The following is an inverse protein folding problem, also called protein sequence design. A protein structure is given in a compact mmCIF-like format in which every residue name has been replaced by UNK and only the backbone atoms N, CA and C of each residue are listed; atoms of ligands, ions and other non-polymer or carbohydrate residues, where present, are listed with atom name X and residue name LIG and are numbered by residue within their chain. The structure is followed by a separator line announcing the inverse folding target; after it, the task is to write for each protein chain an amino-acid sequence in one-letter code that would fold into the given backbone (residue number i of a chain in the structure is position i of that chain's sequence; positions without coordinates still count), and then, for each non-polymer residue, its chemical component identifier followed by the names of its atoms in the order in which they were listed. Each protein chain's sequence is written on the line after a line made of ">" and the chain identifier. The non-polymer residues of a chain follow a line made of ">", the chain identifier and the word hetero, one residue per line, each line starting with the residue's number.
data_IF_619610912566
#
_entry.id   IF_619610912566
#
_cell.length_a   1.000
_cell.length_b   1.000
_cell.length_c   1.000
_cell.angle_alpha   90.00
_cell.angle_beta   90.00
_cell.angle_gamma   90.00
#
_symmetry.space_group_name_H-M   'P 1'
#
loop_
_entity.id
_entity.type
_entity.pdbx_description
1 polymer ?
#
# COMPACT_ATOMS: atom_id res chain seq x y z
N UNK A 1 -12.22 8.26 -16.47
CA UNK A 1 -11.62 9.47 -15.97
C UNK A 1 -10.11 9.15 -16.14
N UNK A 2 -9.60 10.40 -16.86
CA UNK A 2 -8.37 10.11 -17.02
C UNK A 2 -7.28 10.37 -15.76
N UNK A 3 -6.37 9.71 -15.58
CA UNK A 3 -5.03 9.29 -14.77
C UNK A 3 -4.90 11.10 -14.49
N UNK A 4 -4.52 11.60 -15.25
CA UNK A 4 -4.68 12.89 -15.04
C UNK A 4 -5.39 13.77 -13.99
N UNK A 5 -6.68 13.82 -14.54
CA UNK A 5 -7.55 14.09 -13.45
C UNK A 5 -7.76 13.90 -12.39
N UNK A 6 -7.38 12.42 -12.09
CA UNK A 6 -7.54 11.95 -10.70
C UNK A 6 -6.72 12.29 -10.11
N UNK A 7 -4.81 12.81 -10.47
CA UNK A 7 -4.06 13.36 -9.80
C UNK A 7 -4.44 14.98 -9.52
N UNK A 8 -5.12 15.43 -10.46
CA UNK A 8 -5.37 16.85 -10.25
C UNK A 8 -6.36 16.85 -9.07
N UNK A 9 -7.33 15.81 -8.83
CA UNK A 9 -8.49 15.85 -8.03
C UNK A 9 -7.96 16.12 -6.23
N UNK A 10 -6.96 14.86 -6.60
CA UNK A 10 -5.78 14.16 -5.56
C UNK A 10 -5.09 15.36 -5.08
N UNK A 11 -4.68 16.23 -5.56
CA UNK A 11 -3.41 17.63 -5.23
C UNK A 11 -4.17 18.51 -4.94
N UNK A 12 -5.42 18.84 -5.51
CA UNK A 12 -6.48 19.52 -5.21
C UNK A 12 -7.23 19.41 -3.62
N UNK A 13 -7.41 18.52 -3.05
CA UNK A 13 -8.18 17.87 -1.90
C UNK A 13 -7.56 16.94 -1.09
N UNK A 14 -6.15 17.29 -0.72
CA UNK A 14 -5.33 16.26 0.04
C UNK A 14 -5.96 15.97 1.44
N UNK A 15 -6.95 16.60 2.35
CA UNK A 15 -7.59 16.01 3.33
C UNK A 15 -8.46 14.83 2.88
N UNK A 16 -9.82 15.39 2.15
CA UNK A 16 -10.38 14.50 1.27
C UNK A 16 -10.10 12.87 1.35
N UNK A 17 -8.42 12.89 0.27
CA UNK A 17 -8.08 12.21 -0.24
C UNK A 17 -7.60 11.36 1.07
N UNK A 18 -7.06 12.02 2.24
CA UNK A 18 -6.21 11.15 2.87
C UNK A 18 -7.60 10.33 3.82
N UNK A 19 -8.94 11.46 4.22
CA UNK A 19 -10.18 9.99 4.65
C UNK A 19 -10.45 9.03 3.52
N UNK A 20 -10.35 8.91 2.59
CA UNK A 20 -10.97 8.33 1.55
C UNK A 20 -10.08 7.10 1.54
N UNK A 21 -8.56 7.32 1.71
CA UNK A 21 -7.40 6.13 2.00
C UNK A 21 -7.48 5.58 3.00
N UNK A 22 -7.94 6.37 4.63
CA UNK A 22 -8.24 5.82 5.61
C UNK A 22 -9.36 4.96 5.67
N UNK A 23 -10.28 5.22 5.00
CA UNK A 23 -11.77 4.00 5.16
C UNK A 23 -11.43 3.30 4.01
N UNK A 24 -10.58 3.05 2.96
CA UNK A 24 -10.30 2.59 2.13
C UNK A 24 -9.99 1.38 2.62
N UNK A 25 -8.63 1.43 3.04
CA UNK A 25 -7.38 0.71 3.97
C UNK A 25 -8.15 0.22 4.99
N UNK A 26 -9.13 0.67 6.14
CA UNK A 26 -9.20 0.09 7.04
C UNK A 26 -10.59 -0.52 7.23
N UNK A 27 -11.57 -0.49 5.60
CA UNK A 27 -12.34 -1.67 5.00
C UNK A 27 -11.70 -3.03 4.72
N UNK A 28 -10.62 -2.52 3.93
CA UNK A 28 -9.61 -3.69 3.47
C UNK A 28 -9.68 -4.52 4.44
N UNK A 29 -8.88 -3.89 5.39
CA UNK A 29 -7.76 -4.47 6.61
C UNK A 29 -9.11 -5.39 7.20
N UNK A 30 -10.09 -4.92 7.33
CA UNK A 30 -11.15 -5.24 8.31
C UNK A 30 -11.71 -6.39 7.82
N UNK A 31 -11.96 -6.69 6.39
CA UNK A 31 -12.40 -8.02 5.60
C UNK A 31 -11.31 -8.36 5.50
N UNK A 32 -10.14 -8.50 5.45
CA UNK A 32 -8.67 -9.29 5.20
C UNK A 32 -8.54 -9.74 6.52
N UNK A 33 -8.54 -9.21 7.36
CA UNK A 33 -8.31 -9.78 9.27
C UNK A 33 -9.08 -10.10 9.40
N UNK A 34 -10.30 -9.55 9.59
CA UNK A 34 -11.39 -10.33 10.45
C UNK A 34 -12.32 -11.46 9.54
N UNK A 35 -12.41 -11.22 8.06
CA UNK A 35 -12.91 -12.03 7.24
C UNK A 35 -12.18 -13.10 7.27
N UNK A 36 -10.85 -13.12 7.64
CA UNK A 36 -9.77 -14.38 7.60
C UNK A 36 -9.38 -14.87 6.60
N UNK A 37 -9.26 -13.94 5.59
CA UNK A 37 -8.79 -14.45 3.89
C UNK A 37 -7.33 -15.00 3.73
N UNK A 38 -6.84 -14.44 4.98
CA UNK A 38 -5.20 -14.95 4.71
C UNK A 38 -5.38 -15.97 5.80
N UNK A 39 -6.15 -16.78 6.38
CA UNK A 39 -6.44 -17.50 7.53
C UNK A 39 -5.99 -16.90 8.68
N UNK A 40 -6.15 -17.76 9.82
CA UNK A 40 -5.78 -17.11 11.36
C UNK A 40 -4.69 -16.63 11.27
N UNK A 41 -4.67 -15.43 11.97
CA UNK A 41 -3.85 -13.92 11.82
C UNK A 41 -3.11 -13.78 13.49
N UNK A 42 -1.67 -14.12 13.90
CA UNK A 42 -1.52 -14.27 15.06
C UNK A 42 -0.93 -12.76 15.35
N UNK A 43 -0.69 -11.46 14.46
CA UNK A 43 -0.20 -10.41 14.91
C UNK A 43 0.10 -9.64 13.34
N UNK A 44 -0.31 -8.20 13.57
CA UNK A 44 -0.31 -7.35 12.17
C UNK A 44 0.23 -6.02 13.27
N UNK A 45 0.97 -5.57 12.30
CA UNK A 45 1.55 -4.34 12.30
C UNK A 45 1.76 -3.34 11.00
N UNK A 46 1.27 -1.95 10.85
CA UNK A 46 1.56 -1.87 9.96
C UNK A 46 1.44 0.10 10.09
N UNK A 47 1.92 0.66 8.97
CA UNK A 47 2.42 2.09 8.71
C UNK A 47 2.00 2.84 7.71
N UNK A 48 1.34 4.07 7.96
CA UNK A 48 1.18 4.83 6.79
C UNK A 48 2.54 6.11 6.34
N UNK A 49 2.57 6.00 5.62
CA UNK A 49 3.61 7.16 4.78
C UNK A 49 3.56 7.83 3.24
N UNK A 50 3.88 9.15 3.44
CA UNK A 50 4.05 9.57 1.87
C UNK A 50 5.18 9.67 1.45
N UNK A 51 5.21 9.32 0.21
CA UNK A 51 6.16 8.95 -1.03
C UNK A 51 6.61 9.48 -1.61
N UNK A 52 6.68 10.92 -1.30
CA UNK A 52 7.01 11.82 -1.49
C UNK A 52 6.22 12.59 -2.99
N UNK A 53 5.19 11.95 -3.37
CA UNK A 53 4.65 11.89 -4.55
C UNK A 53 3.39 12.35 -4.49
N UNK A 54 2.79 12.72 -3.70
CA UNK A 54 1.46 13.37 -3.64
C UNK A 54 0.40 12.26 -2.91
N UNK A 55 0.97 10.54 -2.82
CA UNK A 55 0.34 10.21 -2.20
C UNK A 55 0.83 9.19 -0.99
N UNK A 56 -0.59 8.58 -0.27
CA UNK A 56 -0.15 7.70 1.00
C UNK A 56 -0.05 6.59 0.40
N UNK A 57 1.03 5.17 1.33
CA UNK A 57 0.93 4.39 0.91
C UNK A 57 1.06 3.73 2.65
N UNK A 58 0.56 2.13 2.40
CA UNK A 58 0.40 1.21 3.83
C UNK A 58 1.46 0.51 3.40
N UNK A 59 2.76 0.40 4.23
CA UNK A 59 2.94 -0.77 4.59
C UNK A 59 2.39 -1.99 6.07
N UNK A 60 2.35 -2.81 5.57
CA UNK A 60 1.54 -3.59 6.48
C UNK A 60 2.52 -4.81 6.51
N UNK A 61 2.78 -5.48 7.66
CA UNK A 61 3.46 -6.48 8.19
C UNK A 61 2.54 -7.57 8.61
N UNK A 62 2.43 -8.87 8.68
CA UNK A 62 1.33 -9.70 9.33
C UNK A 62 2.08 -10.78 9.66
N UNK A 63 1.41 -11.56 10.76
CA UNK A 63 2.19 -13.06 11.03
C UNK A 63 0.77 -13.99 10.91
N UNK A 64 1.02 -14.92 10.18
CA UNK A 64 -0.02 -15.80 10.24
C UNK A 64 0.16 -17.02 11.13
N UNK A 65 -0.81 -17.62 11.99
CA UNK A 65 -0.73 -18.40 13.12
C UNK A 65 -0.45 -19.93 12.22
N UNK A 66 0.68 -20.16 11.80
CA UNK A 66 0.83 -21.71 11.05
C UNK A 66 2.38 -21.65 11.46
N UNK A 67 2.27 -23.46 11.79
CA UNK A 67 3.82 -23.47 11.99
C UNK A 67 4.78 -23.82 10.99
N UNK A 68 4.61 -23.40 9.94
CA UNK A 68 5.12 -23.50 8.62
C UNK A 68 6.93 -22.47 8.99
N UNK A 69 7.91 -23.28 9.27
CA UNK A 69 9.11 -22.69 8.87
C UNK A 69 9.92 -21.76 7.90
N UNK A 70 10.54 -21.08 7.67
CA UNK A 70 11.82 -21.09 6.54
C UNK A 70 12.44 -22.41 6.12
N UNK A 71 13.11 -22.73 7.11
CA UNK A 71 13.53 -24.13 6.43
C UNK A 71 12.30 -25.20 5.89
N UNK A 72 11.44 -25.48 6.42
CA UNK A 72 10.17 -26.24 6.04
C UNK A 72 9.58 -25.70 4.50
N UNK A 73 9.75 -24.23 4.31
CA UNK A 73 9.47 -24.02 2.91
C UNK A 73 10.63 -24.11 1.78
N UNK A 74 11.59 -23.86 2.42
CA UNK A 74 12.85 -24.42 1.39
C UNK A 74 12.99 -25.65 1.01
N UNK A 75 12.49 -26.74 1.98
CA UNK A 75 12.39 -28.27 1.72
C UNK A 75 11.36 -28.42 0.78
N UNK A 76 9.78 -27.55 0.93
CA UNK A 76 8.52 -27.58 0.34
C UNK A 76 9.11 -27.46 -1.41
N UNK A 77 9.71 -26.20 -1.17
CA UNK A 77 10.06 -25.44 -3.22
C UNK A 77 10.94 -26.50 -3.23
N UNK A 78 11.65 -27.62 -3.18
CA UNK A 78 12.32 -29.06 -3.94
C UNK A 78 11.43 -29.60 -4.90
N UNK A 79 10.08 -29.67 -4.13
CA UNK A 79 8.51 -30.42 -4.78
C UNK A 79 8.07 -29.70 -6.24
N UNK A 80 8.36 -30.22 -6.90
CA UNK A 80 8.08 -29.06 -8.39
C UNK A 80 6.43 -28.71 -8.30
N UNK A 81 5.59 -29.89 -7.59
CA UNK A 81 4.31 -29.23 -7.56
C UNK A 81 3.96 -28.43 -7.24
N UNK A 82 4.47 -28.46 -5.53
CA UNK A 82 4.26 -27.11 -4.54
C UNK A 82 4.57 -25.83 -5.32
N UNK A 83 6.30 -25.64 -6.09
CA UNK A 83 6.61 -24.92 -6.42
C UNK A 83 5.64 -23.91 -7.73
N UNK A 84 5.26 -24.71 -8.51
CA UNK A 84 4.58 -24.32 -9.46
C UNK A 84 3.17 -23.77 -8.87
N UNK A 85 2.17 -24.28 -8.12
CA UNK A 85 1.49 -23.51 -7.08
C UNK A 85 1.58 -22.75 -6.65
N UNK A 86 2.92 -22.42 -6.34
CA UNK A 86 3.35 -21.44 -5.18
C UNK A 86 3.71 -20.19 -6.28
N UNK A 87 4.23 -20.61 -7.78
CA UNK A 87 4.35 -19.25 -8.13
C UNK A 87 2.93 -18.68 -8.95
N UNK A 88 2.33 -19.43 -9.31
CA UNK A 88 1.18 -19.32 -9.51
C UNK A 88 -0.06 -18.40 -8.48
N UNK A 89 0.13 -18.56 -7.59
CA UNK A 89 -0.33 -17.73 -6.10
C UNK A 89 0.54 -16.66 -5.94
N UNK A 90 1.78 -16.31 -6.70
CA UNK A 90 2.35 -15.18 -6.34
C UNK A 90 2.39 -14.26 -7.46
N UNK A 91 2.16 -15.12 -8.34
CA UNK A 91 1.83 -14.42 -10.13
C UNK A 91 0.35 -13.91 -10.25
N UNK A 92 -0.81 -14.11 -9.48
CA UNK A 92 -2.34 -14.08 -8.78
C UNK A 92 -2.01 -12.61 -8.01
N UNK A 93 -1.48 -12.75 -7.05
CA UNK A 93 -1.55 -11.81 -5.85
C UNK A 93 -0.80 -10.67 -5.47
N UNK A 94 0.76 -10.87 -6.73
CA UNK A 94 1.32 -9.60 -7.08
C UNK A 94 0.74 -8.70 -8.80
N UNK A 95 -0.03 -7.51 -8.36
CA UNK A 95 -0.07 -6.87 -9.57
C UNK A 95 0.67 -6.00 -9.24
N UNK A 96 1.33 -5.55 -10.94
CA UNK A 96 1.95 -4.13 -10.78
C UNK A 96 1.10 -3.53 -12.12
N UNK A 97 0.46 -2.36 -12.06
CA UNK A 97 0.05 -1.15 -12.84
C UNK A 97 0.81 -0.63 -13.45
N UNK A 98 1.96 -1.20 -14.05
CA UNK A 98 2.64 -0.09 -14.88
C UNK A 98 1.99 -0.18 -16.83
N UNK A 99 0.98 -0.38 -17.45
CA UNK A 99 0.39 -0.68 -18.36
C UNK A 99 0.61 0.43 -19.16
N UNK A 100 -0.12 1.41 -18.30
CA UNK A 100 -0.27 2.96 -18.81
C UNK A 100 1.74 3.52 -19.44
N UNK A 101 2.77 3.41 -19.09
CA UNK A 101 3.71 3.60 -19.32
C UNK A 101 4.49 2.70 -20.80
N UNK A 102 4.14 1.83 -21.42
CA UNK A 102 4.49 1.32 -22.22
C UNK A 102 4.23 1.50 -23.83
N UNK A 103 3.31 2.69 -23.97
CA UNK A 103 2.83 3.19 -25.19
C UNK A 103 3.13 4.61 -25.38
N UNK A 104 4.00 5.02 -24.43
CA UNK A 104 4.70 6.06 -24.92
C UNK A 104 6.45 6.19 -25.00
N UNK A 105 6.61 5.53 -26.15
CA UNK A 105 8.00 5.94 -27.31
C UNK A 105 7.67 6.79 -28.13
N UNK A 106 6.82 8.05 -27.87
CA UNK A 106 6.98 8.95 -29.18
C UNK A 106 8.62 9.77 -28.68
N UNK A 107 9.17 9.17 -29.11
CA UNK A 107 10.61 10.58 -29.00
C UNK A 107 10.03 11.52 -29.49
N UNK A 108 9.47 12.53 -29.20
CA UNK A 108 9.41 14.11 -29.46
C UNK A 108 10.84 14.94 -29.16
N UNK A 109 11.24 15.24 -30.36
CA UNK A 109 13.10 16.05 -29.99
C UNK A 109 12.30 16.87 -29.31
N UNK A 110 12.88 17.13 -28.17
CA UNK A 110 12.99 18.26 -27.28
C UNK A 110 14.19 19.59 -27.84
N UNK A 111 13.88 19.94 -28.80
CA UNK A 111 14.39 21.33 -28.99
C UNK A 111 13.62 22.45 -28.67
N UNK A 112 13.02 22.46 -27.83
CA UNK A 112 12.22 24.00 -27.11
C UNK A 112 13.18 23.79 -25.46
N UNK A 113 13.21 25.20 -25.08
CA UNK A 113 13.95 25.40 -23.63
C UNK A 113 12.03 25.80 -22.79
N UNK A 114 11.21 24.75 -22.84
CA UNK A 114 10.13 24.86 -21.93
C UNK A 114 10.34 24.28 -20.66
N UNK A 115 9.77 25.68 -19.47
CA UNK A 115 9.72 25.62 -18.52
C UNK A 115 9.63 24.23 -17.61
N UNK A 116 10.02 23.90 -16.60
CA UNK A 116 10.11 22.84 -15.85
C UNK A 116 8.86 23.14 -14.63
N UNK A 117 7.97 22.19 -14.76
CA UNK A 117 6.24 22.31 -14.63
C UNK A 117 6.56 21.86 -13.40
N UNK A 118 6.63 23.00 -12.58
CA UNK A 118 6.32 23.57 -10.95
C UNK A 118 5.20 23.33 -10.13
N UNK A 119 4.67 22.02 -10.67
CA UNK A 119 3.22 21.60 -9.98
C UNK A 119 3.39 22.11 -8.46
N UNK A 120 2.67 22.75 -7.55
CA UNK A 120 2.38 22.75 -6.71
C UNK A 120 2.86 21.98 -5.59
N UNK A 121 4.35 21.71 -4.96
CA UNK A 121 4.38 20.78 -3.88
C UNK A 121 3.32 21.12 -3.03
N UNK A 122 2.14 19.69 -2.53
CA UNK A 122 1.45 19.90 -1.67
C UNK A 122 2.24 19.75 -0.51
N UNK A 123 2.75 21.06 0.32
CA UNK A 123 3.17 21.70 1.68
C UNK A 123 3.41 19.86 2.65
N UNK A 124 4.83 19.71 2.83
CA UNK A 124 4.50 18.46 3.58
C UNK A 124 3.51 18.68 4.81
N UNK A 125 3.09 20.03 5.39
CA UNK A 125 2.39 20.19 6.41
C UNK A 125 1.09 19.55 6.32
N UNK A 126 0.17 20.03 5.24
CA UNK A 126 -0.76 19.12 4.90
C UNK A 126 -0.78 17.53 4.51
N UNK A 127 0.52 16.91 4.26
CA UNK A 127 0.23 15.41 4.34
C UNK A 127 0.55 14.64 5.68
N UNK A 128 1.18 15.35 6.68
CA UNK A 128 1.27 15.25 8.00
C UNK A 128 -0.23 15.56 9.15
N UNK A 129 -0.52 16.78 8.68
CA UNK A 129 -2.03 16.94 9.68
C UNK A 129 -2.99 15.84 8.88
N UNK A 130 -3.11 15.23 7.42
CA UNK A 130 -3.56 14.11 7.12
C UNK A 130 -3.23 12.76 8.09
N UNK A 131 -1.67 12.32 7.91
CA UNK A 131 -1.14 11.29 8.70
C UNK A 131 -1.70 11.44 10.12
N UNK A 132 -2.37 12.71 10.72
CA UNK A 132 -2.70 11.99 11.80
C UNK A 132 -3.97 11.83 12.02
N UNK A 133 -4.38 12.08 11.47
CA UNK A 133 -5.73 11.56 11.51
C UNK A 133 -6.31 10.39 11.21
N UNK A 134 -5.22 9.68 10.72
CA UNK A 134 -5.17 8.16 10.06
C UNK A 134 -4.69 7.26 11.42
N UNK A 135 -5.70 6.76 12.24
CA UNK A 135 -4.93 6.04 13.68
C UNK A 135 -6.41 4.42 13.29
N UNK A 136 -4.60 3.65 12.84
CA UNK A 136 -5.35 2.10 12.30
C UNK A 136 -5.45 1.44 13.64
N UNK A 137 -5.21 1.90 14.77
CA UNK A 137 -4.98 0.98 15.87
C UNK A 137 -6.17 0.48 16.10
N UNK A 138 -7.45 0.66 15.79
CA UNK A 138 -9.10 0.07 16.03
C UNK A 138 -9.05 -1.16 15.66
N UNK A 139 -8.77 -1.68 14.16
CA UNK A 139 -8.29 -2.59 13.52
C UNK A 139 -7.52 -3.92 14.41
N UNK A 140 -7.09 -3.94 15.11
CA UNK A 140 -6.19 -4.84 16.20
C UNK A 140 -6.26 -5.14 16.91
N UNK A 141 -7.59 -4.19 17.53
CA UNK A 141 -8.25 -4.10 19.20
C UNK A 141 -8.97 -5.42 19.27
N UNK A 142 -9.69 -5.84 18.49
CA UNK A 142 -10.20 -6.88 17.89
C UNK A 142 -9.99 -8.20 18.14
N UNK A 143 -8.89 -8.04 17.14
CA UNK A 143 -8.04 -9.12 17.09
C UNK A 143 -7.00 -9.84 17.46
N UNK A 144 -6.36 -9.30 18.70
CA UNK A 144 -5.04 -9.45 19.38
C UNK A 144 -4.59 -8.55 20.60
N UNK A 145 -4.68 -8.99 21.75
CA UNK A 145 -3.90 -8.64 23.29
C UNK A 145 -3.16 -7.70 23.24
N UNK A 146 -1.96 -8.11 22.55
CA UNK A 146 -0.43 -7.96 22.71
C UNK A 146 0.01 -6.64 21.99
N UNK A 147 -0.05 -5.32 22.27
CA UNK A 147 -0.14 -3.84 22.33
C UNK A 147 0.66 -3.71 21.65
N UNK A 148 0.77 -3.24 20.64
CA UNK A 148 2.17 -2.22 19.60
C UNK A 148 1.02 -0.88 19.52
N UNK A 149 1.82 0.20 19.81
CA UNK A 149 2.10 1.52 20.29
C UNK A 149 1.95 2.37 19.27
N UNK A 150 1.73 2.72 18.59
CA UNK A 150 2.34 4.10 17.20
C UNK A 150 2.35 4.85 18.14
N UNK A 151 3.38 5.35 17.71
CA UNK A 151 4.22 7.36 17.94
C UNK A 151 4.79 7.23 16.62
N UNK A 152 4.31 8.55 16.18
CA UNK A 152 4.83 8.90 14.86
C UNK A 152 6.66 9.08 14.82
N UNK A 153 7.03 8.59 13.96
CA UNK A 153 8.51 9.09 13.89
C UNK A 153 8.28 11.02 13.40
N UNK A 154 8.92 11.20 14.42
CA UNK A 154 9.45 12.73 13.96
C UNK A 154 10.30 12.95 12.88
#
# INVERSE_FOLDING_TARGET
>A
MDTYKRAEIITSHPVATAKFFHLLVSNILNIMIIGGVLGPIKACFGTVESQGRGSLHLHLLMWLNHDMKPADLKEKIQDASFREKLKAYLEDIIKEDLDDFKDKHVFENFNEPGSFDTSPRISQDNIYAALRTIDLTGCAENVCPSRVRMTPRK
#
